data_IF_914027542126
#
_entry.id   IF_914027542126
#
_cell.length_a   1.000
_cell.length_b   1.000
_cell.length_c   1.000
_cell.angle_alpha   90.00
_cell.angle_beta   90.00
_cell.angle_gamma   90.00
#
_symmetry.space_group_name_H-M   'P 1'
#
loop_
_entity.id
_entity.type
_entity.pdbx_description
1 polymer ?
#
# COMPACT_ATOMS: atom_id res chain seq x y z
N UNK A 1 -13.78 -14.87 -6.73
CA UNK A 1 -13.94 -14.56 -8.05
C UNK A 1 -12.32 -14.04 -8.89
N UNK A 2 -12.44 -12.62 -8.07
CA UNK A 2 -10.93 -11.97 -8.36
C UNK A 2 -10.20 -12.80 -8.67
N UNK A 3 -9.56 -13.53 -7.61
CA UNK A 3 -8.18 -13.91 -7.42
C UNK A 3 -7.90 -15.48 -9.11
N UNK A 4 -8.89 -15.56 -9.72
CA UNK A 4 -9.65 -16.50 -10.15
C UNK A 4 -9.25 -16.00 -11.56
N UNK A 5 -10.16 -14.46 -11.91
CA UNK A 5 -9.92 -14.05 -13.02
C UNK A 5 -8.84 -12.95 -13.28
N UNK A 6 -7.50 -13.08 -12.32
CA UNK A 6 -6.70 -12.01 -12.38
C UNK A 6 -7.17 -10.36 -12.03
N UNK A 7 -8.33 -9.74 -11.81
CA UNK A 7 -8.74 -9.04 -11.52
C UNK A 7 -8.57 -8.60 -9.85
N UNK A 8 -9.17 -7.31 -9.49
CA UNK A 8 -9.32 -6.39 -8.13
C UNK A 8 -10.61 -6.45 -8.04
N UNK A 9 -11.39 -6.66 -8.71
CA UNK A 9 -13.09 -6.64 -9.38
C UNK A 9 -13.51 -8.19 -9.03
N UNK A 10 -15.03 -8.10 -8.35
CA UNK A 10 -15.77 -9.00 -7.77
C UNK A 10 -16.29 -9.40 -8.95
N UNK A 11 -17.18 -10.55 -9.60
CA UNK A 11 -17.55 -11.02 -10.55
C UNK A 11 -18.88 -9.67 -11.13
N UNK A 12 -19.17 -9.15 -9.93
CA UNK A 12 -20.41 -8.00 -10.31
C UNK A 12 -19.43 -6.62 -10.64
N UNK A 13 -18.28 -6.76 -11.11
CA UNK A 13 -17.41 -5.12 -11.24
C UNK A 13 -17.40 -4.40 -9.92
N UNK A 14 -17.72 -4.85 -8.60
CA UNK A 14 -17.32 -4.35 -7.66
C UNK A 14 -16.24 -4.39 -6.74
N UNK A 15 -15.37 -3.24 -6.34
CA UNK A 15 -14.25 -3.18 -5.70
C UNK A 15 -14.42 -3.14 -4.05
N UNK A 16 -14.19 -4.10 -3.52
CA UNK A 16 -14.45 -4.28 -1.88
C UNK A 16 -13.79 -3.33 -1.13
N UNK A 17 -12.51 -2.76 -1.41
CA UNK A 17 -11.84 -2.26 -0.75
C UNK A 17 -12.15 -0.35 -1.57
N UNK A 18 -14.02 -0.18 -1.93
CA UNK A 18 -14.51 0.62 -2.39
C UNK A 18 -16.10 0.80 -1.45
N UNK A 19 -16.01 -0.15 -1.18
CA UNK A 19 -17.77 -0.76 -0.28
C UNK A 19 -17.80 -0.94 0.85
N UNK A 20 -16.52 -0.14 1.57
CA UNK A 20 -17.00 -0.35 3.43
C UNK A 20 -17.54 0.74 4.07
N UNK A 21 -18.09 1.16 3.37
CA UNK A 21 -19.40 2.18 3.84
C UNK A 21 -20.54 2.05 3.67
N UNK A 22 -20.79 1.86 2.19
CA UNK A 22 -21.82 1.03 1.21
C UNK A 22 -22.44 -0.08 1.80
N UNK A 23 -21.47 -0.68 2.20
CA UNK A 23 -21.94 -2.38 2.26
C UNK A 23 -23.09 -3.12 0.93
N UNK A 24 -22.46 -2.44 0.04
CA UNK A 24 -23.31 -3.57 -1.13
C UNK A 24 -23.10 -4.62 -0.94
N UNK A 25 -21.94 -5.52 -1.06
CA UNK A 25 -21.52 -6.58 -0.79
C UNK A 25 -21.59 -7.44 0.66
N UNK A 26 -22.01 -9.05 0.13
CA UNK A 26 -22.29 -9.82 1.71
C UNK A 26 -20.84 -9.26 2.22
N UNK A 27 -19.70 -9.50 1.47
CA UNK A 27 -17.95 -9.32 2.09
C UNK A 27 -18.17 -8.30 3.08
N UNK A 28 -18.13 -6.97 2.54
CA UNK A 28 -18.18 -6.02 3.02
C UNK A 28 -19.26 -5.71 4.51
N UNK A 29 -20.66 -6.18 4.21
CA UNK A 29 -21.61 -6.55 5.43
C UNK A 29 -20.91 -7.61 6.33
N UNK A 30 -19.99 -8.68 6.09
CA UNK A 30 -19.73 -9.44 7.00
C UNK A 30 -18.74 -8.84 7.83
N UNK A 31 -17.59 -7.82 6.80
CA UNK A 31 -16.57 -7.37 7.52
C UNK A 31 -16.81 -6.05 8.60
N UNK A 32 -17.84 -5.40 8.16
CA UNK A 32 -18.83 -4.36 9.28
C UNK A 32 -19.08 -5.07 10.29
N UNK A 33 -19.95 -6.33 10.28
CA UNK A 33 -20.32 -7.00 11.09
C UNK A 33 -19.58 -7.52 12.18
N UNK A 34 -18.31 -8.02 11.88
CA UNK A 34 -17.09 -9.11 12.36
C UNK A 34 -16.40 -7.71 13.54
N UNK A 35 -15.85 -6.42 12.61
CA UNK A 35 -15.65 -5.25 13.18
C UNK A 35 -16.47 -4.65 14.23
N UNK A 36 -17.81 -4.49 14.48
CA UNK A 36 -18.79 -3.65 14.90
C UNK A 36 -19.07 -5.26 16.65
N UNK A 37 -18.56 -6.53 16.07
CA UNK A 37 -18.94 -7.19 17.25
C UNK A 37 -17.81 -7.78 17.94
N UNK A 38 -16.33 -7.07 17.47
CA UNK A 38 -15.38 -7.35 18.33
C UNK A 38 -14.80 -6.52 18.43
N UNK A 39 -14.94 -5.00 18.17
CA UNK A 39 -14.42 -3.88 18.62
C UNK A 39 -13.02 -3.59 18.53
N UNK A 40 -12.12 -4.42 17.32
CA UNK A 40 -10.72 -4.21 17.67
C UNK A 40 -10.17 -3.34 18.09
N UNK A 41 -8.46 -3.34 18.64
CA UNK A 41 -8.23 -2.00 19.04
C UNK A 41 -7.17 -1.58 18.44
N UNK A 42 -7.16 -2.33 17.29
CA UNK A 42 -6.17 -2.29 16.16
C UNK A 42 -6.20 -2.99 14.68
N UNK A 43 -6.17 -2.66 13.70
CA UNK A 43 -6.66 -3.15 12.17
C UNK A 43 -5.33 -3.09 11.38
N UNK A 44 -5.40 -4.04 10.80
CA UNK A 44 -4.11 -3.98 10.11
C UNK A 44 -4.46 -4.47 8.52
N UNK A 45 -4.48 -4.01 7.20
CA UNK A 45 -5.20 -3.64 5.83
C UNK A 45 -3.62 -4.15 5.03
N UNK A 46 -4.14 -5.36 4.71
CA UNK A 46 -2.72 -6.07 3.65
C UNK A 46 -3.31 -6.12 2.38
N UNK A 47 -2.76 -5.53 1.64
CA UNK A 47 -2.47 -5.41 0.27
C UNK A 47 -0.83 -5.69 -0.63
N UNK A 48 -1.29 -5.62 -1.79
CA UNK A 48 -0.01 -5.73 -2.60
C UNK A 48 0.06 -4.75 -3.75
N UNK A 49 0.70 -4.24 -4.10
CA UNK A 49 0.91 -3.21 -4.72
C UNK A 49 1.76 -3.25 -6.10
N UNK A 50 1.69 -2.43 -7.23
CA UNK A 50 2.12 -2.99 -8.59
C UNK A 50 3.83 -2.86 -8.43
N UNK A 51 4.60 -3.32 -9.20
CA UNK A 51 5.96 -3.47 -9.67
C UNK A 51 6.55 -2.06 -10.02
N UNK A 52 5.22 -1.50 -9.88
CA UNK A 52 6.05 0.66 -10.91
C UNK A 52 6.99 1.43 -10.07
N UNK A 53 6.54 1.12 -8.99
CA UNK A 53 6.58 1.77 -7.53
C UNK A 53 7.92 2.40 -7.15
N UNK A 54 9.11 2.89 -7.26
CA UNK A 54 10.22 3.29 -6.11
C UNK A 54 10.02 3.85 -4.66
N UNK A 55 10.63 3.74 -3.72
CA UNK A 55 10.72 4.74 -2.82
C UNK A 55 11.29 6.09 -3.01
N UNK A 56 10.36 6.77 -3.36
CA UNK A 56 10.91 8.23 -3.61
C UNK A 56 11.49 8.13 -5.35
N UNK A 57 12.61 9.30 -5.08
CA UNK A 57 13.46 9.65 -6.07
C UNK A 57 14.61 8.52 -6.44
N UNK A 58 15.08 7.71 -6.37
CA UNK A 58 15.59 6.99 -6.53
C UNK A 58 15.29 5.14 -7.53
N UNK A 59 16.35 5.10 -7.95
CA UNK A 59 16.73 3.72 -8.71
C UNK A 59 16.81 2.50 -7.90
N UNK A 60 15.81 1.97 -7.01
CA UNK A 60 15.35 1.30 -6.43
C UNK A 60 13.74 0.96 -6.13
N UNK A 61 13.60 -0.16 -5.91
CA UNK A 61 12.04 -0.65 -5.89
C UNK A 61 11.53 -0.25 -4.52
N UNK A 62 10.30 0.08 -4.55
CA UNK A 62 9.34 0.26 -3.37
C UNK A 62 8.99 -1.13 -2.62
N UNK A 63 10.19 -1.81 -2.21
CA UNK A 63 10.01 -3.76 -1.80
C UNK A 63 8.70 -3.50 -0.98
N UNK A 64 8.53 -2.77 0.07
CA UNK A 64 7.55 -2.59 1.06
C UNK A 64 7.31 -1.12 1.31
N UNK A 65 5.69 -0.99 1.17
CA UNK A 65 5.35 0.43 1.89
C UNK A 65 4.41 0.30 2.50
N UNK A 66 3.85 1.24 3.04
CA UNK A 66 3.09 1.92 4.69
C UNK A 66 2.44 2.50 4.21
N UNK A 67 1.20 2.75 4.68
CA UNK A 67 0.09 3.88 5.11
C UNK A 67 -0.56 4.14 6.43
N UNK A 68 -0.50 5.15 7.57
CA UNK A 68 -1.56 5.29 8.20
C UNK A 68 -2.60 5.78 7.69
N UNK A 69 -3.92 5.40 7.23
CA UNK A 69 -5.12 5.84 6.33
C UNK A 69 -5.42 7.10 6.84
N UNK A 70 -5.45 7.73 6.60
CA UNK A 70 -6.44 9.22 6.79
C UNK A 70 -7.69 8.89 7.17
N UNK A 71 -7.87 9.95 8.52
CA UNK A 71 -9.23 9.42 9.40
C UNK A 71 -10.17 10.67 9.29
N UNK A 72 -10.10 11.51 8.37
CA UNK A 72 -10.54 12.41 7.46
C UNK A 72 -10.38 13.43 6.18
N UNK A 73 -11.28 13.89 5.50
CA UNK A 73 -10.98 15.02 4.12
C UNK A 73 -9.32 15.54 4.51
N UNK A 74 -9.03 15.95 5.75
CA UNK A 74 -7.83 17.33 5.77
C UNK A 74 -6.62 16.54 6.37
N UNK A 75 -6.74 15.03 6.05
CA UNK A 75 -5.69 14.46 6.49
C UNK A 75 -5.34 14.57 7.94
N UNK A 76 -6.19 14.86 8.75
CA UNK A 76 -5.48 15.66 10.43
C UNK A 76 -4.54 14.07 10.74
N UNK A 77 -3.43 14.82 11.47
CA UNK A 77 -2.53 14.00 12.09
C UNK A 77 -3.08 14.00 13.67
N UNK A 78 -4.20 13.01 13.82
CA UNK A 78 -5.16 12.80 15.17
C UNK A 78 -4.15 11.74 16.10
N UNK A 79 -4.29 11.86 17.52
CA UNK A 79 -3.43 10.92 18.47
C UNK A 79 -3.72 9.10 17.96
N UNK A 80 -4.90 8.86 17.06
CA UNK A 80 -5.16 7.25 16.79
C UNK A 80 -3.99 7.64 15.46
N UNK A 81 -4.08 8.89 14.56
CA UNK A 81 -2.94 8.25 13.38
C UNK A 81 -1.84 8.58 13.88
N UNK A 82 -1.11 9.00 15.04
CA UNK A 82 -0.02 9.23 15.35
C UNK A 82 0.56 7.55 15.76
N UNK A 83 -0.41 7.27 16.48
CA UNK A 83 -0.06 5.41 16.85
C UNK A 83 0.10 4.51 15.67
N UNK A 84 -0.55 4.83 14.89
CA UNK A 84 -0.52 3.90 13.82
C UNK A 84 1.11 4.49 12.45
N UNK A 85 1.19 5.79 12.86
CA UNK A 85 2.37 6.38 12.05
C UNK A 85 3.32 5.67 12.77
N UNK A 86 3.65 5.83 14.18
CA UNK A 86 4.57 5.27 15.40
C UNK A 86 4.95 3.59 14.91
N UNK A 87 4.18 2.70 14.63
CA UNK A 87 4.17 1.59 14.58
C UNK A 87 5.11 1.21 13.09
N UNK A 88 4.39 1.91 12.01
CA UNK A 88 5.09 2.00 10.87
C UNK A 88 6.38 2.42 10.69
N UNK A 89 6.71 3.81 11.61
CA UNK A 89 8.43 4.34 11.89
C UNK A 89 9.34 2.79 12.69
N UNK A 90 8.55 1.86 13.30
CA UNK A 90 9.40 0.91 14.17
C UNK A 90 9.60 0.07 13.04
N UNK A 91 8.96 -0.32 12.48
CA UNK A 91 8.98 -1.45 11.21
C UNK A 91 9.84 -0.93 10.29
N UNK A 92 10.11 0.35 9.46
CA UNK A 92 10.69 1.26 9.15
C UNK A 92 11.81 0.74 9.30
N UNK A 93 12.34 1.39 10.53
CA UNK A 93 13.93 1.37 11.19
C UNK A 93 14.13 -0.21 11.41
N UNK A 94 13.82 -0.93 11.34
CA UNK A 94 14.42 -2.50 10.87
C UNK A 94 14.32 -3.09 9.20
N UNK A 95 13.52 -2.63 8.99
CA UNK A 95 13.51 -2.44 6.99
C UNK A 95 15.08 -1.83 6.50
N UNK A 96 14.98 -0.90 6.82
CA UNK A 96 15.99 -0.19 6.60
C UNK A 96 17.82 -0.79 6.80
N UNK A 97 17.73 -1.68 7.84
CA UNK A 97 18.55 -2.54 7.95
C UNK A 97 19.09 -3.70 6.75
N UNK A 98 17.91 -4.13 6.39
CA UNK A 98 17.92 -5.19 5.15
C UNK A 98 17.95 -4.21 3.88
N UNK A 99 17.01 -3.43 4.08
CA UNK A 99 16.59 -3.37 2.49
C UNK A 99 16.83 -1.51 2.46
N UNK A 100 17.95 -1.02 2.60
CA UNK A 100 17.95 0.42 2.94
C UNK A 100 17.69 0.95 1.42
N UNK A 101 16.32 2.13 1.78
CA UNK A 101 15.97 2.91 1.01
C UNK A 101 15.10 2.44 -0.62
N UNK A 102 14.43 1.07 0.60
CA UNK A 102 13.84 0.32 -0.34
C UNK A 102 12.20 0.64 0.41
N UNK A 103 11.75 0.88 1.68
CA UNK A 103 10.87 1.48 1.72
C UNK A 103 10.30 2.79 1.71
N UNK A 104 8.66 2.47 1.47
CA UNK A 104 8.06 3.59 1.14
C UNK A 104 6.86 4.18 1.81
N UNK A 105 5.83 5.32 1.80
CA UNK A 105 4.98 5.44 1.74
C UNK A 105 3.48 5.61 0.91
N UNK A 106 2.70 5.47 0.83
CA UNK A 106 1.32 5.76 -0.09
C UNK A 106 0.74 6.86 -0.18
N UNK A 107 0.53 7.25 -1.00
CA UNK A 107 -0.74 8.66 -0.64
C UNK A 107 -2.12 8.17 0.34
N UNK A 108 -2.01 9.19 0.93
CA UNK A 108 -2.98 9.89 2.32
C UNK A 108 -4.58 10.04 1.85
N UNK A 109 -4.37 10.02 0.86
CA UNK A 109 -5.59 10.55 0.12
C UNK A 109 -6.79 10.07 0.42
N UNK A 110 -7.78 10.39 1.52
CA UNK A 110 -9.34 10.27 2.00
C UNK A 110 -10.09 10.02 0.96
N UNK A 111 -10.50 8.30 1.36
CA UNK A 111 -11.59 8.03 0.91
C UNK A 111 -12.27 7.28 1.80
N UNK A 112 -13.56 7.57 2.00
CA UNK A 112 -14.55 6.54 3.28
C UNK A 112 -14.63 5.53 2.96
N UNK A 113 -14.83 5.05 1.38
CA UNK A 113 -14.99 3.80 1.16
C UNK A 113 -13.95 2.74 1.01
N UNK A 114 -12.72 3.05 1.14
CA UNK A 114 -11.91 2.35 1.78
C UNK A 114 -11.68 1.48 2.72
N UNK A 115 -11.46 0.29 3.60
CA UNK A 115 -11.64 -0.34 4.33
C UNK A 115 -10.59 0.67 5.60
N UNK A 116 -9.34 0.96 5.06
CA UNK A 116 -8.05 1.37 5.64
C UNK A 116 -8.98 2.85 6.26
N UNK A 117 -9.55 3.83 5.68
CA UNK A 117 -10.02 4.97 6.11
C UNK A 117 -11.23 4.97 7.63
N UNK A 118 -11.64 3.89 6.85
CA UNK A 118 -13.15 3.89 7.62
C UNK A 118 -12.87 3.53 9.00
N UNK A 119 -11.99 2.00 9.03
CA UNK A 119 -11.02 2.15 10.37
C UNK A 119 -10.79 2.54 10.92
N UNK A 120 -9.60 3.74 10.28
CA UNK A 120 -9.01 5.22 10.91
C UNK A 120 -10.24 5.90 11.35
N UNK A 121 -11.42 6.39 10.42
CA UNK A 121 -12.47 7.43 10.98
C UNK A 121 -12.81 6.67 12.06
N UNK A 122 -13.28 5.84 12.66
CA UNK A 122 -13.91 4.84 13.87
C UNK A 122 -12.60 5.22 15.27
N UNK A 123 -11.94 5.53 14.94
CA UNK A 123 -10.61 6.28 15.69
C UNK A 123 -10.17 4.73 16.47
N UNK A 124 -10.02 3.77 15.52
CA UNK A 124 -9.08 2.36 15.52
C UNK A 124 -7.51 2.68 14.55
N UNK A 125 -6.44 2.78 15.07
CA UNK A 125 -5.10 2.80 14.28
C UNK A 125 -5.41 1.72 13.73
N UNK A 126 -5.05 1.79 12.24
CA UNK A 126 -5.15 1.03 11.23
C UNK A 126 -3.94 1.51 10.46
N UNK A 127 -3.35 0.16 10.03
CA UNK A 127 -1.52 0.35 9.42
C UNK A 127 -2.04 -0.57 8.10
N UNK A 128 -1.59 0.55 6.89
CA UNK A 128 -1.86 -0.33 5.97
C UNK A 128 -0.42 -1.10 5.45
N UNK A 129 -0.28 -2.26 4.77
CA UNK A 129 1.12 -2.77 4.52
C UNK A 129 0.63 -2.98 2.79
N UNK A 130 2.01 -2.67 1.78
CA UNK A 130 1.85 -2.79 0.26
C UNK A 130 2.87 -4.05 0.41
N UNK A 131 2.66 -5.43 -0.28
CA UNK A 131 3.86 -6.15 -0.48
C UNK A 131 3.83 -5.35 -2.34
N UNK A 132 5.46 -4.75 -2.23
CA UNK A 132 5.70 -4.59 -3.98
C UNK A 132 6.83 -5.42 -4.34
N UNK A 133 8.18 -4.63 -4.84
CA UNK A 133 8.58 -5.67 -5.50
C UNK A 133 10.14 -5.48 -4.96
N UNK A 134 11.03 -6.76 -5.25
CA UNK A 134 12.14 -7.39 -4.78
C UNK A 134 13.17 -7.93 -6.14
N UNK A 135 13.96 -7.28 -6.53
CA UNK A 135 14.82 -7.46 -7.86
C UNK A 135 15.17 -9.03 -7.58
N UNK A 136 14.95 -9.84 -8.83
CA UNK A 136 14.83 -10.94 -8.82
C UNK A 136 13.66 -12.15 -8.28
N UNK A 137 12.95 -11.12 -7.64
CA UNK A 137 11.72 -12.34 -6.56
C UNK A 137 10.31 -12.07 -7.19
N UNK A 138 10.29 -12.83 -8.44
CA UNK A 138 9.28 -13.00 -9.44
C UNK A 138 7.95 -13.26 -8.55
N UNK A 139 8.22 -14.63 -7.82
CA UNK A 139 7.68 -14.94 -6.64
C UNK A 139 6.93 -14.93 -5.57
N UNK A 140 7.81 -13.47 -5.26
CA UNK A 140 7.89 -12.51 -3.45
C UNK A 140 7.67 -13.19 -2.87
N UNK A 141 9.00 -14.57 -2.66
CA UNK A 141 8.91 -14.66 -1.29
C UNK A 141 10.26 -13.93 -0.48
N UNK A 142 10.91 -13.32 -0.72
CA UNK A 142 11.94 -12.31 -0.18
C UNK A 142 10.69 -10.83 -0.22
N UNK A 143 10.06 -10.59 -0.72
CA UNK A 143 8.88 -9.63 0.22
C UNK A 143 8.00 -10.39 1.48
N UNK A 144 7.46 -11.32 1.16
CA UNK A 144 6.45 -12.06 1.82
C UNK A 144 7.45 -12.06 3.39
N UNK A 145 8.71 -12.38 3.23
CA UNK A 145 9.66 -12.39 4.60
C UNK A 145 9.52 -11.22 5.14
N UNK A 146 9.69 -9.80 4.57
CA UNK A 146 9.70 -8.48 4.82
C UNK A 146 8.61 -8.19 5.26
N UNK A 147 7.10 -8.44 4.93
CA UNK A 147 6.30 -8.16 5.29
C UNK A 147 5.88 -9.37 6.52
N UNK A 148 5.80 -10.71 6.89
CA UNK A 148 5.93 -11.29 7.89
C UNK A 148 6.71 -10.86 9.07
N UNK A 149 8.20 -9.85 9.08
CA UNK A 149 8.86 -9.58 10.10
C UNK A 149 8.56 -8.37 10.66
N UNK A 150 7.25 -8.16 9.53
CA UNK A 150 7.15 -5.94 9.35
C UNK A 150 5.81 -6.59 10.50
N UNK A 151 4.99 -7.58 10.57
CA UNK A 151 4.12 -7.67 10.73
C UNK A 151 4.27 -8.16 12.45
N UNK A 152 5.16 -9.09 12.83
CA UNK A 152 5.69 -9.19 14.04
C UNK A 152 6.29 -8.14 14.74
N UNK A 153 7.06 -7.37 13.89
CA UNK A 153 7.52 -5.97 14.89
C UNK A 153 6.30 -5.11 15.22
N UNK A 154 5.15 -5.22 14.74
CA UNK A 154 3.79 -4.16 14.99
C UNK A 154 3.33 -5.21 16.24
N UNK A 155 3.03 -6.48 15.86
CA UNK A 155 2.54 -7.07 16.89
C UNK A 155 3.18 -6.76 18.30
N UNK A 156 4.54 -7.22 18.16
CA UNK A 156 5.48 -6.82 19.61
C UNK A 156 5.08 -5.42 19.71
N UNK A 157 4.95 -4.47 19.26
CA UNK A 157 4.99 -3.20 19.46
C UNK A 157 3.01 -2.79 20.60
N UNK A 158 2.35 -3.70 19.88
CA UNK A 158 0.77 -3.56 20.20
C UNK A 158 1.20 -4.48 21.69
N UNK A 159 2.21 -5.53 21.71
CA UNK A 159 1.84 -6.50 22.84
C UNK A 159 2.65 -5.84 24.15
N UNK A 160 3.43 -5.29 23.57
CA UNK A 160 4.35 -4.38 25.09
C UNK A 160 3.60 -2.95 25.56
N UNK A 161 2.54 -2.71 24.68
CA UNK A 161 1.65 -1.50 25.17
C UNK A 161 2.72 -0.48 24.97
N UNK A 162 3.29 -0.13 24.42
CA UNK A 162 4.26 1.44 23.85
C UNK A 162 4.33 2.30 23.17
N UNK A 163 3.20 2.07 23.23
CA UNK A 163 2.46 3.16 21.96
C UNK A 163 1.83 4.07 22.24
N UNK A 164 2.29 5.21 22.22
CA UNK A 164 1.83 6.71 23.22
C UNK A 164 1.54 7.75 22.16
N UNK A 165 1.91 7.30 20.66
CA UNK A 165 2.52 8.21 19.44
C UNK A 165 3.91 8.93 19.43
N UNK A 166 4.90 8.99 20.35
CA UNK A 166 6.00 9.35 20.29
C UNK A 166 6.90 9.11 19.04
N UNK A 167 7.56 10.06 18.49
CA UNK A 167 8.38 9.86 17.40
C UNK A 167 7.58 9.69 16.00
N UNK A 168 6.14 9.90 16.01
CA UNK A 168 5.67 9.76 14.59
C UNK A 168 5.78 11.01 13.37
N UNK A 169 6.67 11.73 13.93
CA UNK A 169 7.47 12.59 12.76
C UNK A 169 8.08 11.81 12.05
N UNK A 170 8.98 10.83 12.58
CA UNK A 170 9.75 10.00 11.36
C UNK A 170 9.22 9.85 10.48
N UNK A 171 7.93 9.15 10.54
CA UNK A 171 7.20 8.53 9.00
C UNK A 171 6.99 9.82 8.25
N UNK A 172 7.12 10.96 8.19
CA UNK A 172 6.95 11.73 7.50
C UNK A 172 8.36 11.95 6.52
N UNK A 173 9.19 11.56 7.11
CA UNK A 173 10.56 11.13 6.72
C UNK A 173 10.88 10.08 5.84
N UNK A 174 10.12 9.04 5.63
CA UNK A 174 9.59 7.53 4.93
C UNK A 174 9.47 8.06 3.49
N UNK A 175 9.90 8.23 1.91
CA UNK A 175 9.80 9.01 1.08
C UNK A 175 8.39 8.02 0.32
N UNK A 176 7.75 9.23 -0.06
CA UNK A 176 6.60 8.59 -0.83
C UNK A 176 6.82 7.66 -1.75
N UNK A 177 5.79 6.82 -2.24
CA UNK A 177 6.38 6.12 -3.53
C UNK A 177 5.98 6.44 -4.94
N UNK A 178 7.04 6.25 -5.88
CA UNK A 178 6.72 7.40 -7.59
C UNK A 178 6.88 6.15 -8.34
N UNK A 179 5.91 6.67 -9.53
CA UNK A 179 6.05 5.89 -10.56
C UNK A 179 7.49 5.97 -11.44
N UNK A 180 7.98 5.09 -11.03
CA UNK A 180 9.42 5.32 -11.26
C UNK A 180 10.31 3.75 -12.49
N UNK A 181 9.20 2.58 -12.35
CA UNK A 181 9.89 1.78 -13.00
C UNK A 181 8.82 1.31 -13.94
N UNK A 182 9.31 0.66 -15.26
CA UNK A 182 8.45 0.54 -16.31
C UNK A 182 9.35 -1.03 -17.17
N UNK A 183 8.42 -1.92 -18.37
CA UNK A 183 8.88 -2.66 -18.33
C UNK A 183 9.95 -2.69 -19.53
N UNK A 184 9.72 -1.54 -20.62
CA UNK A 184 10.45 -1.09 -21.53
C UNK A 184 10.99 0.39 -20.87
N UNK A 185 11.71 0.86 -21.47
CA UNK A 185 12.16 2.61 -21.71
C UNK A 185 12.91 2.81 -22.84
N UNK A 186 12.21 3.46 -24.02
CA UNK A 186 13.27 3.97 -24.83
C UNK A 186 13.62 5.54 -25.03
N UNK A 187 14.82 5.16 -24.18
CA UNK A 187 15.21 6.85 -24.09
C UNK A 187 15.89 7.99 -25.92
N UNK A 188 15.57 9.13 -25.67
CA UNK A 188 15.72 10.07 -26.59
C UNK A 188 14.74 9.55 -27.76
N UNK A 189 13.53 8.99 -28.23
CA UNK A 189 13.03 8.96 -29.27
C UNK A 189 12.66 10.04 -29.71
N UNK A 190 12.63 10.32 -31.22
CA UNK A 190 12.66 11.12 -31.96
C UNK A 190 10.82 10.46 -32.84
N UNK A 191 9.92 11.22 -32.02
CA UNK A 191 8.30 11.18 -32.52
C UNK A 191 7.87 12.24 -33.36
N UNK A 192 7.46 11.79 -34.48
CA UNK A 192 6.88 13.00 -35.28
C UNK A 192 5.02 12.82 -35.40
N UNK A 193 4.60 13.54 -35.07
CA UNK A 193 3.14 13.67 -34.54
C UNK A 193 2.57 15.23 -35.47
N UNK A 194 1.92 15.31 -36.17
CA UNK A 194 1.46 16.32 -36.98
C UNK A 194 2.07 17.32 -37.22
N UNK A 195 3.36 16.79 -38.10
CA UNK A 195 4.48 17.54 -38.89
C UNK A 195 5.47 18.01 -37.82
N UNK A 196 5.69 18.29 -36.52
CA UNK A 196 6.27 18.40 -35.50
C UNK A 196 7.20 17.35 -34.95
N UNK A 197 8.75 17.43 -34.66
CA UNK A 197 9.53 16.38 -34.52
C UNK A 197 9.23 16.66 -33.21
N UNK A 198 9.47 15.72 -32.00
CA UNK A 198 9.68 15.66 -30.63
C UNK A 198 10.72 14.52 -30.02
N UNK A 199 11.20 15.14 -29.08
CA UNK A 199 12.44 14.44 -28.83
C UNK A 199 12.00 13.83 -27.32
N UNK A 200 11.56 12.88 -26.53
CA UNK A 200 11.30 12.02 -25.59
C UNK A 200 11.70 10.79 -25.59
N UNK A 201 11.23 10.48 -23.84
CA UNK A 201 11.52 9.21 -23.61
C UNK A 201 9.70 8.27 -23.28
N UNK A 202 9.85 7.09 -24.01
CA UNK A 202 8.39 7.00 -23.97
C UNK A 202 8.69 5.30 -22.90
N UNK A 203 8.18 5.58 -22.32
CA UNK A 203 7.82 4.24 -21.23
C UNK A 203 6.73 3.28 -21.49
N UNK A 204 6.97 1.79 -21.46
CA UNK A 204 6.50 1.34 -21.51
C UNK A 204 5.68 0.02 -20.74
N UNK A 205 4.74 -0.04 -20.42
CA UNK A 205 4.48 -1.26 -19.17
C UNK A 205 3.58 -2.38 -20.21
N UNK A 206 3.53 -3.39 -19.49
CA UNK A 206 2.67 -4.45 -19.62
C UNK A 206 1.59 -4.69 -19.25
N UNK A 207 0.78 -5.13 -20.03
CA UNK A 207 -0.61 -5.88 -18.91
C UNK A 207 -0.76 -7.26 -19.11
N UNK A 208 -0.88 -7.56 -18.04
CA UNK A 208 -1.41 -9.18 -17.69
C UNK A 208 -1.96 -9.49 -17.49
N UNK A 209 -2.96 -10.43 -18.26
CA UNK A 209 -3.65 -10.93 -19.03
C UNK A 209 -3.94 -12.39 -18.94
N UNK A 210 -4.66 -13.16 -18.59
CA UNK A 210 -4.89 -14.28 -17.85
C UNK A 210 -5.18 -15.19 -19.98
N UNK A 211 -4.35 -16.12 -20.03
CA UNK A 211 -5.32 -16.90 -21.46
C UNK A 211 -4.99 -18.32 -21.23
N UNK A 212 -6.22 -18.97 -21.40
CA UNK A 212 -6.43 -20.39 -20.71
C UNK A 212 -6.08 -20.87 -19.33
N UNK A 213 -6.19 -19.65 -18.27
CA UNK A 213 -5.62 -19.69 -17.10
C UNK A 213 -4.04 -19.79 -17.06
N UNK A 214 -3.53 -19.30 -17.60
CA UNK A 214 -2.41 -18.85 -17.46
C UNK A 214 -1.82 -17.32 -17.41
N UNK A 215 -0.78 -16.63 -16.83
CA UNK A 215 -0.60 -15.26 -17.18
C UNK A 215 0.51 -15.43 -18.41
#
# INVERSE_FOLDING_TARGET
DGAKAYTRFKANEIDLNRDAQDLSQPESVALSTFFNKFKPDFCFNLHGQRTIFSAGNINKPATVSFLAPAQDEACTVTDNRKIAMTIIVKMNKNLQLQIPKQVGIYDDAFNINCVGDTFQSYNVPTVLFEAGHFEGDYNREVVREYIFQSLLIAIHCIASNQLDGEGYEDYFKIPENEKRFYDIIIRNAKLKLDNKEQILDIAIQYQETLVDNAL
#
